data_IF_376851328973
#
_entry.id   IF_376851328973
#
_cell.length_a   1.000
_cell.length_b   1.000
_cell.length_c   1.000
_cell.angle_alpha   90.00
_cell.angle_beta   90.00
_cell.angle_gamma   90.00
#
_symmetry.space_group_name_H-M   'P 1'
#
loop_
_entity.id
_entity.type
_entity.pdbx_description
1 polymer ?
#
# COMPACT_ATOMS: atom_id res chain seq x y z
N UNK A 1 4.99 1.30 -7.47
CA UNK A 1 4.02 2.95 -8.14
C UNK A 1 5.12 3.71 -8.34
N UNK A 2 4.93 5.02 -8.97
CA UNK A 2 5.64 6.00 -8.52
C UNK A 2 4.98 7.19 -7.27
N UNK A 3 5.87 7.47 -7.01
CA UNK A 3 6.00 8.37 -5.66
C UNK A 3 5.30 9.67 -5.75
N UNK A 4 4.35 10.27 -5.72
CA UNK A 4 3.96 11.52 -5.94
C UNK A 4 4.94 12.68 -5.58
N UNK A 5 5.41 13.43 -7.09
CA UNK A 5 5.95 14.48 -7.54
C UNK A 5 5.64 16.03 -6.51
N UNK A 6 5.87 16.20 -5.15
CA UNK A 6 5.36 17.54 -4.87
C UNK A 6 5.14 18.62 -5.80
N UNK A 7 6.81 18.99 -6.07
CA UNK A 7 6.78 19.92 -7.00
C UNK A 7 5.72 19.94 -8.09
N UNK A 8 5.58 19.24 -8.86
CA UNK A 8 4.42 19.05 -9.98
C UNK A 8 3.01 19.27 -9.25
N UNK A 9 2.58 18.67 -8.32
CA UNK A 9 1.42 18.69 -7.44
C UNK A 9 1.53 20.19 -7.04
N UNK A 10 2.32 20.68 -6.57
CA UNK A 10 2.46 22.37 -5.93
C UNK A 10 2.12 22.98 -7.34
N UNK A 11 3.00 22.87 -8.48
CA UNK A 11 2.67 23.55 -10.07
C UNK A 11 1.12 23.47 -10.38
N UNK A 12 0.76 22.48 -10.28
CA UNK A 12 -0.48 22.02 -10.93
C UNK A 12 -2.24 22.93 -10.05
N UNK A 13 -1.95 22.78 -8.94
CA UNK A 13 -2.60 23.49 -8.10
C UNK A 13 -2.35 25.16 -8.07
N UNK A 14 -1.16 25.66 -8.65
CA UNK A 14 -0.90 26.74 -8.56
C UNK A 14 -1.67 27.48 -9.88
N UNK A 15 -1.59 26.63 -10.87
CA UNK A 15 -2.41 26.77 -12.43
C UNK A 15 -3.87 26.80 -12.07
N UNK A 16 -4.29 26.09 -11.38
CA UNK A 16 -5.53 26.00 -11.33
C UNK A 16 -5.89 27.55 -10.54
N UNK A 17 -4.92 27.56 -9.18
CA UNK A 17 -5.82 28.53 -8.17
C UNK A 17 -5.70 30.03 -9.12
N UNK A 18 -4.88 29.86 -10.04
CA UNK A 18 -4.54 31.47 -11.05
C UNK A 18 -5.69 31.39 -12.09
N UNK A 19 -6.02 30.31 -12.53
CA UNK A 19 -7.66 30.26 -13.38
C UNK A 19 -8.82 30.86 -12.80
N UNK A 20 -8.49 30.08 -11.75
CA UNK A 20 -9.85 30.35 -11.30
C UNK A 20 -9.77 31.67 -10.53
N UNK A 21 -8.83 32.12 -10.46
CA UNK A 21 -8.89 33.69 -9.42
C UNK A 21 -10.25 34.66 -9.96
N UNK A 22 -10.55 34.85 -8.86
CA UNK A 22 -11.43 36.24 -9.03
C UNK A 22 -10.99 37.57 -9.58
N UNK A 23 -11.32 37.92 -11.02
CA UNK A 23 -10.47 39.10 -11.35
C UNK A 23 -11.79 40.40 -11.90
N UNK A 24 -11.37 41.64 -11.43
CA UNK A 24 -12.57 42.67 -12.21
C UNK A 24 -12.09 42.54 -13.93
N UNK A 25 -13.07 42.30 -14.61
CA UNK A 25 -12.53 42.33 -16.31
C UNK A 25 -12.37 44.04 -16.60
N UNK A 26 -11.21 43.98 -17.38
CA UNK A 26 -10.89 45.45 -17.83
C UNK A 26 -11.67 45.10 -18.90
N UNK A 27 -13.05 46.37 -19.31
CA UNK A 27 -13.62 46.47 -20.64
C UNK A 27 -13.25 47.76 -21.21
N UNK A 28 -12.25 48.75 -20.83
CA UNK A 28 -11.29 49.46 -21.74
C UNK A 28 -12.13 50.64 -20.98
N UNK A 29 -11.21 51.97 -21.41
CA UNK A 29 -12.43 53.31 -21.00
C UNK A 29 -13.09 53.70 -21.24
N UNK A 30 -13.46 53.94 -20.06
CA UNK A 30 -15.13 54.13 -19.86
C UNK A 30 -15.86 53.90 -19.38
N UNK A 31 -16.23 52.16 -19.44
CA UNK A 31 -16.42 51.13 -18.87
C UNK A 31 -16.37 50.38 -17.50
N UNK A 32 -17.73 50.60 -16.75
CA UNK A 32 -17.24 50.23 -15.48
C UNK A 32 -17.92 48.72 -15.50
N UNK A 33 -16.94 47.67 -15.14
CA UNK A 33 -17.71 46.77 -14.78
C UNK A 33 -18.81 46.38 -12.98
N UNK A 34 -19.27 45.81 -13.45
CA UNK A 34 -20.24 45.70 -11.66
C UNK A 34 -19.90 44.19 -11.48
N UNK A 35 -18.74 43.69 -10.70
CA UNK A 35 -18.70 42.29 -10.34
C UNK A 35 -17.18 41.77 -10.79
N UNK A 36 -17.04 40.34 -10.46
CA UNK A 36 -15.87 39.65 -10.54
C UNK A 36 -15.81 38.15 -11.39
N UNK A 37 -15.37 38.18 -12.28
CA UNK A 37 -15.09 36.64 -12.99
C UNK A 37 -14.02 36.09 -12.66
N UNK A 38 -14.05 34.94 -13.47
CA UNK A 38 -12.57 33.96 -12.77
C UNK A 38 -11.56 34.32 -14.52
N UNK A 39 -10.58 34.51 -13.75
CA UNK A 39 -9.41 34.80 -14.97
C UNK A 39 -9.20 34.31 -15.82
N UNK A 40 -9.27 32.30 -15.98
CA UNK A 40 -9.20 31.98 -17.50
C UNK A 40 -10.69 31.18 -17.86
N UNK A 41 -10.55 30.81 -18.59
CA UNK A 41 -11.78 29.77 -19.33
C UNK A 41 -12.74 28.88 -18.17
N UNK A 42 -13.66 29.00 -18.80
CA UNK A 42 -14.27 27.90 -17.82
C UNK A 42 -13.83 26.17 -17.95
N UNK A 43 -13.83 25.89 -19.54
CA UNK A 43 -12.88 24.88 -19.83
C UNK A 43 -11.78 24.16 -19.44
N UNK A 44 -10.67 25.81 -19.16
CA UNK A 44 -9.45 25.11 -18.97
C UNK A 44 -9.82 25.11 -17.40
N UNK A 45 -10.72 25.91 -16.62
CA UNK A 45 -10.77 25.57 -15.00
C UNK A 45 -11.56 23.94 -14.72
N UNK A 46 -12.27 23.44 -15.75
CA UNK A 46 -12.52 22.25 -15.60
C UNK A 46 -11.66 21.31 -16.00
N UNK A 47 -10.76 21.79 -16.86
CA UNK A 47 -9.42 20.72 -17.39
C UNK A 47 -8.62 20.17 -16.25
N UNK A 48 -8.33 21.65 -15.54
CA UNK A 48 -7.08 21.49 -14.24
C UNK A 48 -8.05 21.07 -13.16
N UNK A 49 -8.92 21.25 -12.95
CA UNK A 49 -9.97 20.99 -11.75
C UNK A 49 -9.79 19.57 -11.53
N UNK A 50 -10.05 18.57 -12.26
CA UNK A 50 -9.87 17.26 -12.60
C UNK A 50 -8.40 16.92 -12.01
N UNK A 51 -7.60 17.37 -12.84
CA UNK A 51 -6.08 16.98 -12.05
C UNK A 51 -5.89 17.12 -10.54
N UNK A 52 -6.62 18.26 -10.20
CA UNK A 52 -6.65 19.08 -8.71
C UNK A 52 -7.03 17.79 -8.24
N UNK A 53 -8.44 17.23 -8.39
CA UNK A 53 -9.04 16.39 -7.56
C UNK A 53 -8.47 14.67 -7.48
N UNK A 54 -7.24 14.78 -8.50
CA UNK A 54 -6.45 13.59 -8.07
C UNK A 54 -5.55 13.79 -7.64
N UNK A 55 -5.05 14.79 -7.31
CA UNK A 55 -4.05 15.35 -6.15
C UNK A 55 -4.38 15.10 -4.94
N UNK A 56 -5.98 15.75 -4.79
CA UNK A 56 -6.03 16.26 -3.17
C UNK A 56 -6.91 14.50 -2.85
N UNK A 57 -7.18 13.56 -4.01
CA UNK A 57 -7.16 12.26 -3.53
C UNK A 57 -6.31 11.58 -2.66
N UNK A 58 -5.01 12.26 -3.24
CA UNK A 58 -3.87 11.64 -2.79
C UNK A 58 -3.40 12.60 -1.48
N UNK A 59 -3.69 13.87 -1.50
CA UNK A 59 -2.78 14.55 -0.34
C UNK A 59 -3.71 14.91 0.50
N UNK A 60 -5.36 14.91 0.74
CA UNK A 60 -5.85 15.28 1.89
C UNK A 60 -6.86 14.27 1.67
N UNK A 61 -6.85 12.79 2.09
CA UNK A 61 -7.72 11.72 2.33
C UNK A 61 -9.15 12.72 3.32
N UNK A 62 -10.63 12.34 2.10
CA UNK A 62 -11.23 12.92 3.29
C UNK A 62 -12.28 14.10 2.73
N UNK A 63 -10.78 14.89 1.53
CA UNK A 63 -11.28 16.02 1.10
C UNK A 63 -13.03 16.25 0.74
N UNK A 64 -13.44 15.21 0.20
CA UNK A 64 -14.77 15.11 -0.50
C UNK A 64 -16.09 15.53 0.76
N UNK A 65 -15.62 14.93 2.02
CA UNK A 65 -16.27 14.97 2.99
C UNK A 65 -16.94 16.47 2.87
N UNK A 66 -18.21 16.68 3.15
CA UNK A 66 -18.79 18.09 2.67
C UNK A 66 -18.94 18.80 1.49
N UNK A 67 -18.74 17.81 0.59
CA UNK A 67 -18.72 18.65 -0.86
C UNK A 67 -20.25 19.22 -1.18
N UNK A 68 -20.23 20.49 -1.51
CA UNK A 68 -21.43 20.82 -1.77
C UNK A 68 -22.41 20.77 -2.80
N UNK A 69 -23.11 20.52 -3.22
CA UNK A 69 -24.20 20.10 -4.33
C UNK A 69 -23.92 20.91 -5.31
N UNK A 70 -23.98 21.82 -5.19
CA UNK A 70 -22.98 22.65 -6.43
C UNK A 70 -22.37 23.57 -5.90
N UNK A 71 -20.72 23.18 -6.71
CA UNK A 71 -20.26 24.20 -6.00
C UNK A 71 -19.90 25.52 -7.45
N UNK A 72 -19.85 26.23 -6.90
CA UNK A 72 -20.29 27.54 -7.73
C UNK A 72 -19.08 28.06 -7.97
N UNK A 73 -18.49 27.77 -9.37
CA UNK A 73 -17.25 28.47 -9.53
C UNK A 73 -16.36 28.34 -8.66
N UNK A 74 -16.07 27.06 -8.71
CA UNK A 74 -14.83 26.29 -8.00
C UNK A 74 -14.65 26.70 -6.17
N UNK A 75 -15.50 27.80 -5.92
CA UNK A 75 -15.02 28.05 -4.48
C UNK A 75 -14.45 27.02 -3.60
N UNK A 76 -15.40 25.74 -3.58
CA UNK A 76 -14.93 24.62 -2.26
C UNK A 76 -14.19 24.73 -3.01
N UNK A 77 -13.48 23.27 -3.95
CA UNK A 77 -12.50 23.43 -4.80
C UNK A 77 -11.28 23.93 -4.31
N UNK A 78 -10.91 24.91 -4.96
CA UNK A 78 -10.29 25.86 -4.41
C UNK A 78 -9.70 26.64 -3.19
N UNK A 79 -10.96 25.97 -2.08
CA UNK A 79 -10.52 25.99 -0.54
C UNK A 79 -9.52 24.92 -0.28
N UNK A 80 -9.63 23.69 -1.04
CA UNK A 80 -8.83 22.34 -0.66
C UNK A 80 -8.18 22.42 -1.46
N UNK A 81 -7.93 22.80 -2.46
CA UNK A 81 -6.41 23.02 -3.18
C UNK A 81 -5.74 23.95 -2.99
N UNK A 82 -5.87 25.22 -1.88
CA UNK A 82 -5.28 25.47 -0.87
C UNK A 82 -4.86 25.25 0.32
N UNK A 83 -5.17 24.46 0.71
CA UNK A 83 -5.31 23.17 1.96
C UNK A 83 -4.26 22.49 1.33
N UNK A 84 -4.40 21.48 0.45
CA UNK A 84 -3.39 20.68 -0.32
C UNK A 84 -2.04 21.03 -0.61
N UNK A 85 -1.98 22.63 -0.86
CA UNK A 85 -0.86 23.45 -1.47
C UNK A 85 0.14 23.65 -0.04
N UNK A 86 -0.63 24.08 1.08
CA UNK A 86 -0.08 24.32 2.37
C UNK A 86 0.62 22.66 2.59
N UNK A 87 0.03 21.66 2.47
CA UNK A 87 0.11 20.50 3.28
C UNK A 87 1.48 19.95 2.18
N UNK A 88 1.69 20.32 1.20
CA UNK A 88 2.62 20.15 0.15
C UNK A 88 3.93 20.69 1.22
N UNK A 89 3.84 21.90 0.63
CA UNK A 89 4.63 23.03 1.25
C UNK A 89 5.71 22.89 2.76
N UNK A 90 4.38 22.61 3.69
CA UNK A 90 4.94 22.09 4.83
C UNK A 90 4.82 20.76 5.26
N UNK A 91 5.17 19.75 4.00
CA UNK A 91 4.91 18.40 4.82
C UNK A 91 6.13 18.01 5.51
N UNK A 92 7.57 18.23 5.46
CA UNK A 92 8.50 17.75 6.04
C UNK A 92 8.42 18.86 7.68
N UNK A 93 8.14 20.21 7.22
CA UNK A 93 8.25 20.52 8.70
C UNK A 93 6.89 20.02 9.83
N UNK A 94 5.93 19.57 9.41
CA UNK A 94 4.40 19.28 9.62
C UNK A 94 4.87 17.81 9.98
N UNK A 95 5.27 17.05 9.48
CA UNK A 95 5.85 15.47 9.97
C UNK A 95 6.61 15.91 11.10
N UNK A 96 7.61 16.91 11.05
CA UNK A 96 8.24 16.83 12.13
C UNK A 96 7.73 17.14 13.51
N UNK A 97 7.15 18.57 13.66
CA UNK A 97 6.65 19.56 14.48
C UNK A 97 5.42 18.59 15.18
N UNK A 98 4.59 17.87 13.92
CA UNK A 98 3.56 16.68 14.38
C UNK A 98 3.61 15.17 14.89
N UNK A 99 4.76 14.71 14.61
CA UNK A 99 5.56 13.53 14.96
C UNK A 99 4.75 12.68 14.29
N UNK A 100 4.34 13.18 12.56
CA UNK A 100 3.92 12.06 11.40
C UNK A 100 4.99 11.32 10.89
N UNK A 101 6.49 11.45 11.45
CA UNK A 101 7.42 10.82 11.19
C UNK A 101 7.36 9.01 10.97
N UNK A 102 6.26 8.76 10.86
CA UNK A 102 5.76 7.46 10.72
C UNK A 102 6.07 6.45 9.52
N UNK A 103 6.97 5.20 9.37
CA UNK A 103 7.06 4.65 8.12
C UNK A 103 5.77 4.48 7.65
N UNK A 104 5.26 4.59 6.05
CA UNK A 104 4.54 4.43 5.92
C UNK A 104 4.43 2.59 5.56
N UNK A 105 3.66 1.76 5.37
CA UNK A 105 3.78 0.21 5.41
C UNK A 105 2.83 0.44 3.53
N UNK A 106 3.44 0.73 2.20
CA UNK A 106 3.15 0.21 1.37
C UNK A 106 3.17 -0.80 1.10
N UNK A 107 2.05 -1.53 -0.10
CA UNK A 107 1.80 -2.96 0.01
C UNK A 107 2.54 -3.34 -1.38
N UNK A 108 3.05 -2.43 -2.39
CA UNK A 108 3.93 -2.26 -3.34
C UNK A 108 4.83 -2.97 -2.85
N UNK A 109 5.94 -2.36 -2.15
CA UNK A 109 6.91 -2.87 -1.38
C UNK A 109 7.03 -3.85 -0.53
N UNK A 110 6.09 -4.92 -0.17
CA UNK A 110 5.75 -6.31 0.27
C UNK A 110 6.46 -7.33 -0.97
N UNK A 111 6.87 -8.61 -0.41
CA UNK A 111 7.36 -9.54 -1.27
C UNK A 111 6.06 -9.97 -2.32
N UNK A 112 6.76 -9.74 -3.49
CA UNK A 112 6.22 -10.22 -4.96
C UNK A 112 5.55 -11.49 -4.50
N UNK A 113 5.80 -12.25 -4.18
CA UNK A 113 4.71 -14.09 -3.83
C UNK A 113 3.62 -13.52 -2.63
N UNK A 114 4.04 -12.06 -2.18
CA UNK A 114 2.47 -11.67 -1.15
C UNK A 114 1.35 -10.92 -1.57
N UNK A 115 2.16 -10.15 -2.17
CA UNK A 115 1.33 -9.22 -3.09
C UNK A 115 0.88 -9.25 -4.40
N UNK A 116 1.79 -9.56 -6.06
CA UNK A 116 1.39 -9.53 -7.25
C UNK A 116 -0.11 -10.48 -7.11
N UNK A 117 -0.32 -12.17 -6.78
CA UNK A 117 -1.65 -12.66 -6.63
C UNK A 117 -2.96 -11.87 -6.02
N UNK A 118 -2.89 -11.51 -4.65
CA UNK A 118 -3.47 -10.49 -3.92
C UNK A 118 -3.97 -9.02 -4.41
N UNK A 119 -3.15 -8.60 -4.82
CA UNK A 119 -3.51 -7.04 -5.26
C UNK A 119 -4.76 -6.90 -6.03
N UNK A 120 -5.05 -7.92 -7.17
CA UNK A 120 -6.22 -7.59 -8.05
C UNK A 120 -7.71 -7.52 -6.69
N UNK A 121 -7.57 -8.26 -5.62
CA UNK A 121 -9.05 -8.61 -4.78
C UNK A 121 -8.56 -7.01 -3.92
N UNK A 122 -6.98 -6.82 -3.55
CA UNK A 122 -7.00 -5.56 -3.09
C UNK A 122 -7.79 -4.10 -3.35
N UNK A 123 -7.15 -3.80 -4.71
CA UNK A 123 -7.91 -2.88 -4.79
C UNK A 123 -9.33 -2.55 -5.77
N UNK A 124 -10.22 -3.84 -5.54
CA UNK A 124 -11.46 -3.76 -4.97
C UNK A 124 -12.56 -4.31 -3.83
N UNK A 125 -11.39 -4.01 -2.90
CA UNK A 125 -11.86 -3.90 -1.78
C UNK A 125 -12.12 -5.37 -0.73
N UNK A 126 -11.44 -6.57 -1.87
CA UNK A 126 -11.54 -7.74 -1.30
C UNK A 126 -10.23 -8.33 -0.53
N UNK A 127 -10.24 -7.80 0.71
CA UNK A 127 -9.08 -7.45 1.69
C UNK A 127 -8.87 -8.76 2.07
N UNK A 128 -9.61 -9.45 2.27
CA UNK A 128 -9.39 -11.31 2.52
C UNK A 128 -9.27 -11.81 2.41
N UNK A 129 -9.30 -11.58 0.85
CA UNK A 129 -8.99 -12.26 -0.20
C UNK A 129 -7.54 -12.38 -0.68
N UNK A 130 -7.30 -11.34 -0.94
CA UNK A 130 -5.74 -10.60 -0.81
C UNK A 130 -5.12 -11.46 -0.41
N UNK A 131 -5.23 -11.61 1.33
CA UNK A 131 -4.64 -12.47 2.09
C UNK A 131 -4.24 -13.89 1.66
N UNK A 132 -5.83 -14.47 1.45
CA UNK A 132 -5.65 -15.99 1.08
C UNK A 132 -5.24 -15.82 -0.26
N UNK A 133 -4.73 -15.06 -1.00
CA UNK A 133 -4.05 -15.55 -2.58
C UNK A 133 -2.77 -15.42 -1.95
N UNK A 134 -2.24 -14.46 -1.07
CA UNK A 134 -0.73 -14.52 -0.43
C UNK A 134 -0.08 -15.98 0.14
N UNK A 135 -1.08 -16.59 1.05
CA UNK A 135 -0.90 -17.66 1.76
C UNK A 135 -0.72 -18.54 0.59
N UNK A 136 -1.29 -18.82 -0.17
CA UNK A 136 -2.00 -19.75 -1.07
C UNK A 136 -0.47 -19.67 -2.04
N UNK A 137 0.42 -19.07 -2.64
CA UNK A 137 1.43 -18.38 -3.35
C UNK A 137 2.28 -18.46 -2.69
N UNK A 138 2.62 -18.49 -1.19
CA UNK A 138 3.77 -18.45 -0.55
C UNK A 138 3.62 -19.76 0.01
N UNK A 139 2.68 -20.91 0.33
CA UNK A 139 2.72 -21.97 0.47
C UNK A 139 3.43 -22.68 -1.25
N UNK A 140 2.80 -22.66 -2.42
CA UNK A 140 3.01 -23.08 -3.95
C UNK A 140 4.58 -22.57 -4.20
N UNK A 141 4.86 -21.69 -3.78
CA UNK A 141 6.41 -21.03 -4.23
C UNK A 141 7.04 -22.23 -3.22
N UNK A 142 7.11 -22.24 -1.63
CA UNK A 142 8.10 -22.92 -0.91
C UNK A 142 7.94 -24.56 -1.45
N UNK A 143 6.64 -24.98 -1.49
CA UNK A 143 6.84 -26.52 -2.85
C UNK A 143 7.77 -27.00 -3.50
N UNK A 144 7.72 -25.30 -4.26
CA UNK A 144 8.75 -25.69 -5.82
C UNK A 144 9.55 -24.96 -5.52
N UNK A 145 10.01 -24.71 -3.93
CA UNK A 145 11.48 -24.51 -4.21
C UNK A 145 12.59 -25.04 -3.24
N UNK A 146 11.73 -26.60 -2.56
CA UNK A 146 11.87 -27.49 -2.04
C UNK A 146 11.60 -28.76 -3.14
N UNK A 147 10.89 -28.40 -3.83
CA UNK A 147 10.54 -29.86 -5.18
C UNK A 147 9.76 -31.04 -4.24
N UNK A 148 8.75 -30.22 -3.41
CA UNK A 148 8.12 -31.14 -2.55
C UNK A 148 6.94 -30.67 -2.56
N UNK A 149 5.81 -31.72 -3.59
CA UNK A 149 4.68 -31.24 -3.98
C UNK A 149 3.39 -32.04 -2.81
N UNK A 150 3.82 -33.24 -2.24
CA UNK A 150 3.50 -33.87 -1.43
C UNK A 150 2.98 -33.78 0.06
N UNK A 151 3.54 -32.25 0.72
CA UNK A 151 3.33 -31.79 1.60
C UNK A 151 2.86 -30.56 1.35
N UNK A 152 2.31 -29.77 2.28
CA UNK A 152 1.60 -28.31 2.39
C UNK A 152 1.17 -27.43 3.67
N UNK A 153 1.06 -26.79 3.69
CA UNK A 153 0.95 -25.86 4.44
C UNK A 153 1.90 -25.84 6.19
N UNK A 154 1.44 -25.94 7.49
CA UNK A 154 1.48 -26.28 8.42
C UNK A 154 2.83 -27.67 8.36
N UNK A 155 2.44 -28.64 7.49
CA UNK A 155 3.55 -29.68 7.41
C UNK A 155 4.53 -29.59 6.69
N UNK A 156 4.64 -29.01 5.38
CA UNK A 156 5.51 -28.06 4.94
C UNK A 156 6.26 -27.65 6.05
N UNK A 157 6.22 -26.27 5.88
CA UNK A 157 7.10 -25.42 7.24
C UNK A 157 7.43 -26.14 8.00
N UNK A 158 6.85 -27.42 8.88
CA UNK A 158 7.67 -28.01 9.95
C UNK A 158 8.71 -28.38 9.36
N UNK A 159 8.40 -28.89 8.24
CA UNK A 159 9.60 -30.20 7.70
C UNK A 159 10.76 -29.47 7.23
N UNK A 160 10.12 -28.05 6.44
CA UNK A 160 11.28 -27.12 5.76
C UNK A 160 12.49 -26.23 6.57
N UNK A 161 11.70 -26.01 7.95
CA UNK A 161 12.12 -25.53 8.63
C UNK A 161 13.13 -26.00 9.73
N UNK A 162 13.01 -27.95 9.76
CA UNK A 162 13.35 -28.32 10.78
C UNK A 162 15.12 -28.51 11.14
N UNK A 163 15.70 -28.56 11.91
CA UNK A 163 17.06 -28.60 12.48
C UNK A 163 17.45 -30.07 12.30
N UNK A 164 16.81 -31.05 12.02
CA UNK A 164 16.97 -32.36 11.74
C UNK A 164 17.55 -32.25 10.35
N UNK A 165 18.20 -33.39 10.37
CA UNK A 165 19.41 -33.55 9.00
C UNK A 165 18.39 -33.81 7.99
N UNK A 166 18.70 -33.16 6.86
CA UNK A 166 17.99 -33.64 5.67
C UNK A 166 17.89 -34.71 5.18
N UNK A 167 16.44 -35.50 4.62
CA UNK A 167 16.47 -36.74 3.97
C UNK A 167 16.66 -36.64 2.72
N UNK A 168 16.63 -37.89 2.04
CA UNK A 168 16.26 -38.29 0.54
C UNK A 168 14.73 -37.58 0.31
N UNK A 169 14.67 -37.25 -1.11
CA UNK A 169 13.50 -36.32 -1.26
C UNK A 169 12.84 -35.44 -0.28
N UNK A 170 13.57 -35.16 1.34
CA UNK A 170 12.94 -34.56 2.18
C UNK A 170 13.81 -32.83 2.45
N UNK A 171 14.15 -31.96 1.83
CA UNK A 171 15.11 -30.91 2.06
C UNK A 171 14.49 -30.30 3.15
N UNK A 172 15.61 -29.13 2.92
CA UNK A 172 15.75 -28.75 4.07
C UNK A 172 15.66 -27.16 3.68
N UNK A 173 15.36 -26.18 4.43
CA UNK A 173 15.54 -24.66 4.18
C UNK A 173 16.16 -23.90 5.69
N UNK A 174 17.44 -23.34 4.92
CA UNK A 174 18.61 -22.93 5.84
C UNK A 174 18.68 -21.13 5.73
N UNK A 175 18.12 -20.18 7.00
CA UNK A 175 18.24 -18.93 6.75
C UNK A 175 19.74 -18.52 7.02
N UNK A 176 20.37 -18.77 7.49
CA UNK A 176 21.68 -19.09 7.29
C UNK A 176 22.82 -20.03 7.83
N UNK A 177 24.24 -19.88 7.40
CA UNK A 177 24.76 -21.44 7.67
C UNK A 177 24.94 -21.82 9.00
N UNK A 178 25.10 -23.06 9.17
CA UNK A 178 25.09 -23.74 10.56
C UNK A 178 26.08 -23.65 10.87
N UNK A 179 26.75 -22.67 11.78
CA UNK A 179 27.74 -22.57 12.18
C UNK A 179 27.60 -23.03 14.24
N UNK A 180 26.79 -24.30 14.34
CA UNK A 180 26.42 -24.69 15.64
C UNK A 180 26.12 -23.67 17.29
N UNK A 181 25.62 -22.72 16.53
CA UNK A 181 25.29 -21.63 17.13
C UNK A 181 23.71 -21.75 17.88
N UNK A 182 22.99 -21.25 18.90
CA UNK A 182 21.97 -20.71 19.12
C UNK A 182 21.02 -19.99 18.54
N UNK A 183 21.68 -19.29 17.55
CA UNK A 183 21.65 -18.39 16.60
C UNK A 183 20.93 -19.34 15.82
N UNK A 184 21.71 -19.62 14.98
CA UNK A 184 21.16 -20.68 13.93
C UNK A 184 20.07 -21.53 14.34
N UNK A 185 19.70 -22.52 15.51
CA UNK A 185 18.58 -22.90 16.15
C UNK A 185 17.48 -22.06 16.34
N UNK A 186 17.57 -20.66 16.94
CA UNK A 186 16.75 -20.08 17.26
C UNK A 186 15.70 -19.33 16.34
N UNK A 187 16.50 -19.22 15.15
CA UNK A 187 16.09 -18.48 14.10
C UNK A 187 15.23 -19.53 13.27
N UNK A 188 15.95 -20.50 12.97
CA UNK A 188 14.78 -21.95 11.90
C UNK A 188 13.80 -22.32 12.82
N UNK A 189 13.84 -22.29 14.25
CA UNK A 189 12.56 -22.57 15.27
C UNK A 189 11.81 -21.42 15.49
N UNK A 190 12.09 -20.60 15.05
CA UNK A 190 11.33 -19.24 15.17
C UNK A 190 10.57 -18.86 14.00
N UNK A 191 11.15 -18.84 13.08
CA UNK A 191 10.61 -19.32 11.34
C UNK A 191 9.39 -20.23 11.35
N UNK A 192 10.03 -21.60 12.04
CA UNK A 192 9.06 -22.80 12.05
C UNK A 192 7.79 -22.37 12.65
N UNK A 193 7.93 -21.52 13.86
CA UNK A 193 6.33 -21.19 14.72
C UNK A 193 5.81 -20.27 14.28
N UNK A 194 6.89 -19.18 13.22
CA UNK A 194 5.66 -18.08 12.86
C UNK A 194 4.94 -18.98 11.76
N UNK A 195 5.47 -19.81 10.83
CA UNK A 195 5.06 -20.04 9.61
C UNK A 195 3.52 -20.96 9.77
N UNK A 196 3.68 -21.63 10.49
CA UNK A 196 2.74 -22.39 11.55
C UNK A 196 1.84 -21.59 12.26
N UNK A 197 2.07 -20.82 12.56
CA UNK A 197 0.72 -19.80 13.46
C UNK A 197 0.08 -19.27 11.86
N UNK A 198 1.12 -18.38 11.10
CA UNK A 198 0.38 -17.61 10.01
C UNK A 198 -0.81 -18.71 9.14
N UNK A 199 -0.59 -20.29 8.89
CA UNK A 199 -1.35 -21.18 8.43
C UNK A 199 -2.36 -21.57 9.28
N UNK A 200 -1.78 -21.95 10.65
CA UNK A 200 -3.07 -22.22 11.66
C UNK A 200 -4.01 -21.19 12.00
N UNK A 201 -3.92 -19.82 12.02
CA UNK A 201 -4.34 -18.94 12.23
C UNK A 201 -5.28 -18.06 12.17
N UNK A 202 -4.27 -17.48 10.76
CA UNK A 202 -5.12 -16.93 9.61
C UNK A 202 -5.68 -17.52 7.78
N UNK A 203 -4.84 -18.06 7.72
CA UNK A 203 -5.42 -19.30 6.65
C UNK A 203 -6.78 -20.41 7.19
N UNK A 204 -6.35 -20.82 8.08
CA UNK A 204 -7.44 -21.92 8.28
C UNK A 204 -8.78 -21.22 8.60
N UNK A 205 -8.81 -20.33 9.52
CA UNK A 205 -10.26 -19.69 10.01
C UNK A 205 -10.40 -18.80 8.97
N UNK A 206 -10.03 -18.00 8.11
CA UNK A 206 -10.42 -17.43 6.88
C UNK A 206 -10.91 -18.62 5.98
N UNK A 207 -11.00 -19.67 5.88
CA UNK A 207 -11.51 -20.70 5.11
C UNK A 207 -13.05 -21.18 5.17
N UNK A 208 -13.78 -20.41 6.72
CA UNK A 208 -14.41 -21.06 7.48
C UNK A 208 -15.59 -19.88 7.36
N UNK A 209 -15.02 -18.68 7.23
CA UNK A 209 -16.43 -17.30 7.62
C UNK A 209 -15.59 -16.22 6.54
N UNK A 210 -17.10 -16.29 5.27
CA UNK A 210 -16.87 -15.17 4.74
C UNK A 210 -16.72 -13.86 5.66
N UNK A 211 -15.91 -13.16 5.97
CA UNK A 211 -16.08 -11.46 6.47
C UNK A 211 -16.46 -10.98 5.19
N UNK A 212 -17.60 -9.58 5.53
CA UNK A 212 -17.50 -8.96 4.65
C UNK A 212 -15.96 -7.80 4.74
N UNK A 213 -15.57 -7.54 3.67
CA UNK A 213 -14.39 -6.85 3.38
C UNK A 213 -13.14 -6.73 4.01
N UNK A 214 -13.02 -7.23 5.14
CA UNK A 214 -12.35 -7.33 6.41
C UNK A 214 -11.63 -6.17 6.64
N UNK A 215 -11.01 -5.91 7.86
CA UNK A 215 -10.88 -4.32 8.30
C UNK A 215 -8.92 -4.42 7.36
N UNK A 216 -9.07 -3.11 6.57
CA UNK A 216 -7.90 -3.02 5.57
C UNK A 216 -6.85 -3.04 6.11
N UNK A 217 -6.98 -2.87 7.32
CA UNK A 217 -5.43 -2.33 8.42
C UNK A 217 -4.95 -3.89 8.90
N UNK A 218 -5.70 -4.81 8.83
CA UNK A 218 -5.75 -6.07 9.80
C UNK A 218 -5.24 -6.96 8.57
N UNK A 219 -5.91 -6.63 7.51
CA UNK A 219 -5.45 -7.19 6.20
C UNK A 219 -3.86 -7.00 5.72
N UNK A 220 -3.93 -5.76 5.73
CA UNK A 220 -1.84 -5.16 5.21
C UNK A 220 -1.42 -5.49 6.21
N UNK A 221 -1.63 -6.14 7.77
CA UNK A 221 -0.57 -6.62 8.68
C UNK A 221 -0.59 -8.37 8.23
N UNK A 222 -1.53 -8.76 8.28
CA UNK A 222 -1.09 -10.03 7.32
C UNK A 222 -0.90 -10.71 6.15
N UNK A 223 -0.84 -9.68 5.55
CA UNK A 223 -0.25 -9.59 3.92
C UNK A 223 1.63 -9.29 4.13
N UNK A 224 2.05 -8.54 5.30
CA UNK A 224 2.99 -7.93 5.80
C UNK A 224 3.91 -9.42 6.47
N UNK A 225 3.09 -9.99 7.04
CA UNK A 225 3.58 -10.89 7.92
C UNK A 225 3.39 -12.14 6.78
N UNK A 226 2.83 -12.45 5.57
CA UNK A 226 3.66 -13.38 4.84
C UNK A 226 4.84 -12.65 4.19
N UNK A 227 4.66 -11.75 3.49
CA UNK A 227 5.53 -10.66 2.94
C UNK A 227 7.01 -10.94 3.83
N UNK A 228 7.17 -10.87 5.10
CA UNK A 228 8.12 -11.73 5.94
C UNK A 228 8.54 -13.29 5.69
N UNK A 229 7.45 -14.56 6.13
CA UNK A 229 7.86 -15.57 5.44
C UNK A 229 8.60 -16.11 4.50
N UNK A 230 7.87 -14.97 3.24
CA UNK A 230 8.44 -15.15 1.58
C UNK A 230 9.51 -14.94 1.88
N UNK A 231 9.91 -13.65 2.46
CA UNK A 231 11.43 -13.51 2.06
C UNK A 231 12.35 -14.42 3.14
N UNK A 232 12.03 -15.12 3.89
CA UNK A 232 12.63 -16.11 4.50
C UNK A 232 12.91 -17.09 3.78
N UNK A 233 11.70 -17.94 3.01
CA UNK A 233 11.78 -18.70 2.20
C UNK A 233 13.00 -18.42 0.56
N UNK A 234 12.19 -16.99 0.71
CA UNK A 234 13.21 -16.92 -0.88
C UNK A 234 14.78 -16.76 -0.80
N UNK A 235 14.74 -16.27 0.61
CA UNK A 235 16.81 -16.33 0.84
C UNK A 235 17.49 -17.64 1.34
N UNK A 236 16.63 -18.44 1.85
CA UNK A 236 16.90 -19.60 2.37
C UNK A 236 17.81 -20.25 1.06
N UNK A 237 19.00 -21.26 1.99
CA UNK A 237 19.72 -21.99 1.10
C UNK A 237 18.62 -23.14 1.52
N UNK A 238 18.77 -23.94 0.33
CA UNK A 238 18.15 -25.27 -0.04
C UNK A 238 19.33 -26.51 0.22
N UNK A 239 19.08 -27.45 1.19
CA UNK A 239 20.02 -28.45 2.53
C UNK A 239 19.28 -29.32 1.88
N UNK A 240 20.38 -30.02 0.66
CA UNK A 240 19.66 -31.58 0.64
C UNK A 240 20.42 -32.68 1.08
N UNK A 241 20.05 -34.09 1.00
CA UNK A 241 20.58 -35.44 1.80
C UNK A 241 20.53 -36.20 0.93
#
# INVERSE_FOLDING_TARGET
MAELDPEWAINEIDAFLQVTAKVVPDMGPGIAYLGTVMSGSPTEAAARAHVVEMILDRVLPGWRQGLPVQDKEYSWLRGQAARAKTALERRSELAEKLGENTPDLDAANLHPWAWENGKGYWNHGHYHQAVMQAAIRVNAETQAKLNRLDVSETALFNEAFSLRDPKRNVPRLRLMENDGSKTFENLHRGARAFAEGLYAAIRNPGMHVPHDGGEEQVALEQLAAFSLLARWVDKATVLEG
#
